data_IF_008544099007
#
_entry.id   IF_008544099007
#
_cell.length_a   1.000
_cell.length_b   1.000
_cell.length_c   1.000
_cell.angle_alpha   90.00
_cell.angle_beta   90.00
_cell.angle_gamma   90.00
#
_symmetry.space_group_name_H-M   'P 1'
#
loop_
_entity.id
_entity.type
_entity.pdbx_description
1 polymer ?
#
# COMPACT_ATOMS: atom_id res chain seq x y z
N UNK A 1 1.20 5.12 19.49
CA UNK A 1 0.16 3.96 18.80
C UNK A 1 0.87 4.24 17.67
N UNK A 2 0.67 2.99 16.85
CA UNK A 2 1.82 2.53 15.59
C UNK A 2 1.00 2.66 14.53
N UNK A 3 2.31 2.45 13.49
CA UNK A 3 1.21 2.42 12.08
C UNK A 3 2.53 2.31 11.33
N UNK A 4 2.01 0.77 10.46
CA UNK A 4 2.19 0.57 9.42
C UNK A 4 3.78 0.25 8.74
N UNK A 5 4.45 -0.91 8.28
CA UNK A 5 5.73 -1.44 7.77
C UNK A 5 5.18 -1.88 6.59
N UNK A 6 4.45 -3.04 5.95
CA UNK A 6 4.52 -4.01 4.88
C UNK A 6 3.37 -3.77 3.99
N UNK A 7 2.27 -3.62 4.64
CA UNK A 7 0.84 -2.43 3.97
C UNK A 7 1.65 -1.50 4.00
N UNK A 8 3.10 -0.90 4.33
CA UNK A 8 3.38 0.39 4.30
C UNK A 8 4.27 0.79 3.48
N UNK A 9 4.73 -0.46 2.60
CA UNK A 9 4.92 0.10 0.79
C UNK A 9 4.15 0.91 0.20
N UNK A 10 3.10 0.43 0.57
CA UNK A 10 1.46 1.53 0.33
C UNK A 10 0.89 2.42 1.36
N UNK A 11 1.81 2.34 1.94
CA UNK A 11 0.98 3.08 3.11
C UNK A 11 2.24 3.41 4.45
N UNK A 12 3.60 3.87 4.40
CA UNK A 12 4.96 4.61 4.67
C UNK A 12 4.54 5.53 3.90
N UNK A 13 3.79 5.95 3.01
CA UNK A 13 3.30 6.52 2.32
C UNK A 13 2.12 7.87 3.01
N UNK A 14 1.64 7.42 3.78
CA UNK A 14 0.55 8.22 4.15
C UNK A 14 0.59 9.06 5.28
N UNK A 15 1.59 9.67 6.06
CA UNK A 15 1.36 10.22 6.96
C UNK A 15 2.54 11.62 7.06
N UNK A 16 2.38 12.03 6.07
CA UNK A 16 3.04 13.76 5.90
C UNK A 16 2.25 14.51 4.88
N UNK A 17 0.74 14.30 5.73
CA UNK A 17 -0.21 15.63 5.23
C UNK A 17 -1.44 15.51 6.08
N UNK A 18 -1.24 16.25 7.16
CA UNK A 18 -2.81 16.72 7.98
C UNK A 18 -2.31 18.25 7.87
N UNK A 19 -3.44 19.20 7.72
CA UNK A 19 -3.65 20.90 7.87
C UNK A 19 -2.31 21.05 6.60
N UNK A 20 -2.77 21.70 5.53
CA UNK A 20 -4.19 22.94 5.85
C UNK A 20 -5.36 22.85 5.05
N UNK A 21 -6.16 23.76 5.56
CA UNK A 21 -7.51 23.94 5.24
C UNK A 21 -7.85 24.66 3.55
N UNK A 22 -8.92 24.28 2.86
CA UNK A 22 -9.28 24.65 1.55
C UNK A 22 -9.19 26.03 1.42
N UNK A 23 -9.27 27.16 1.99
CA UNK A 23 -9.22 28.23 2.15
C UNK A 23 -8.52 29.27 1.12
N UNK A 24 -6.98 29.27 0.97
CA UNK A 24 -6.03 29.73 0.20
C UNK A 24 -5.69 29.32 -1.41
N UNK A 25 -6.67 28.89 -1.94
CA UNK A 25 -6.63 27.87 -2.85
C UNK A 25 -7.65 29.09 -4.18
N UNK A 26 -7.29 30.50 -3.78
CA UNK A 26 -8.25 30.77 -4.83
C UNK A 26 -7.82 32.13 -5.33
N UNK A 27 -6.22 31.68 -5.98
CA UNK A 27 -5.64 32.56 -7.20
C UNK A 27 -4.65 32.01 -7.59
N UNK A 28 -4.90 32.05 -9.30
CA UNK A 28 -3.61 31.65 -10.07
C UNK A 28 -4.19 30.44 -11.07
N UNK A 29 -4.47 29.79 -12.26
CA UNK A 29 -4.17 31.19 -13.34
C UNK A 29 -3.70 29.49 -14.29
N UNK A 30 -4.27 29.71 -15.46
CA UNK A 30 -4.32 28.91 -16.78
C UNK A 30 -3.13 28.48 -16.86
N UNK A 31 -2.40 27.83 -17.52
CA UNK A 31 -1.67 27.64 -19.14
C UNK A 31 -2.13 26.01 -19.26
N UNK A 32 -2.14 25.64 -20.97
CA UNK A 32 -2.20 24.92 -21.64
C UNK A 32 -0.53 24.44 -22.09
N UNK A 33 -0.52 23.54 -22.71
CA UNK A 33 0.15 22.78 -23.67
C UNK A 33 1.20 21.36 -22.75
N UNK A 34 0.76 20.39 -23.46
CA UNK A 34 1.48 20.02 -24.96
C UNK A 34 2.36 18.95 -25.16
N UNK A 35 1.77 17.98 -25.53
CA UNK A 35 2.66 16.41 -25.10
C UNK A 35 3.55 15.83 -25.37
N UNK A 36 4.57 15.36 -25.25
CA UNK A 36 5.81 14.43 -25.84
C UNK A 36 6.00 13.78 -24.88
N UNK A 37 6.30 12.30 -25.11
CA UNK A 37 6.88 11.29 -24.10
C UNK A 37 8.32 11.23 -24.65
N UNK A 38 9.28 11.58 -23.58
CA UNK A 38 10.68 12.02 -23.16
C UNK A 38 11.24 9.81 -23.38
N UNK A 39 11.93 9.84 -24.39
CA UNK A 39 12.78 8.97 -24.68
C UNK A 39 14.38 9.24 -24.44
N UNK A 40 14.52 8.24 -23.12
CA UNK A 40 15.67 8.72 -22.87
C UNK A 40 17.16 8.31 -23.43
N UNK A 41 18.04 9.28 -23.79
CA UNK A 41 19.03 8.82 -24.31
C UNK A 41 20.25 8.99 -22.82
N UNK A 42 20.96 7.57 -22.71
CA UNK A 42 21.76 7.77 -21.77
C UNK A 42 23.20 8.30 -21.69
N UNK A 43 23.45 9.45 -22.67
CA UNK A 43 24.24 9.80 -23.07
C UNK A 43 24.95 11.42 -22.38
N UNK A 44 23.80 12.07 -21.77
CA UNK A 44 24.14 13.03 -21.29
C UNK A 44 24.05 13.48 -19.75
N UNK A 45 25.16 13.71 -19.27
CA UNK A 45 25.84 14.14 -17.71
C UNK A 45 24.61 14.82 -16.90
N UNK A 46 24.63 14.75 -15.63
CA UNK A 46 23.65 15.34 -14.91
C UNK A 46 23.87 17.09 -15.08
N UNK A 47 23.56 18.21 -15.18
CA UNK A 47 23.55 19.34 -15.35
C UNK A 47 24.63 19.68 -13.65
N UNK A 48 26.06 20.00 -14.15
CA UNK A 48 26.33 20.47 -12.63
C UNK A 48 25.58 21.91 -12.23
N UNK A 49 25.51 21.80 -11.88
CA UNK A 49 24.80 23.46 -10.61
C UNK A 49 26.41 23.71 -10.60
N UNK A 50 26.18 25.73 -11.23
CA UNK A 50 27.12 26.39 -11.00
C UNK A 50 27.81 26.56 -9.62
N UNK A 51 28.45 27.15 -9.10
CA UNK A 51 28.78 27.39 -7.93
C UNK A 51 28.66 28.59 -7.18
N UNK A 52 27.75 29.07 -6.53
CA UNK A 52 27.30 30.20 -5.73
C UNK A 52 26.18 30.72 -6.18
N UNK A 53 25.20 29.98 -6.73
CA UNK A 53 24.00 30.87 -6.36
C UNK A 53 23.46 30.28 -4.83
N UNK A 54 22.92 31.64 -4.59
CA UNK A 54 22.53 31.89 -3.14
C UNK A 54 21.09 31.03 -3.22
N UNK A 55 21.07 30.15 -1.70
CA UNK A 55 20.10 29.95 -1.64
C UNK A 55 19.43 30.94 -0.57
N UNK A 56 18.38 31.17 -0.97
CA UNK A 56 17.60 32.06 -0.33
C UNK A 56 16.84 31.34 1.27
N UNK A 57 17.53 31.81 2.28
CA UNK A 57 16.71 31.26 3.57
C UNK A 57 15.40 31.93 3.44
N UNK A 58 14.27 31.68 3.53
CA UNK A 58 13.02 32.65 3.70
C UNK A 58 13.11 32.88 5.50
N UNK A 59 12.44 33.52 5.73
CA UNK A 59 12.76 33.47 7.62
C UNK A 59 11.58 32.75 7.55
N UNK A 60 11.84 32.03 8.45
CA UNK A 60 10.95 31.02 9.13
C UNK A 60 10.04 31.94 10.11
N UNK A 61 8.50 32.27 9.98
CA UNK A 61 8.04 32.57 10.57
C UNK A 61 8.07 32.46 12.33
N UNK A 62 8.03 33.24 13.46
CA UNK A 62 8.73 32.38 14.61
C UNK A 62 7.34 32.53 15.44
N UNK A 63 6.66 32.84 14.62
CA UNK A 63 4.88 32.65 15.19
C UNK A 63 4.28 31.35 14.73
N UNK A 64 5.19 30.59 13.93
CA UNK A 64 4.97 29.26 13.48
C UNK A 64 4.63 28.36 14.89
N UNK A 65 3.72 27.84 15.18
CA UNK A 65 4.16 26.66 16.49
C UNK A 65 4.93 26.05 15.98
N UNK A 66 6.01 25.18 16.39
CA UNK A 66 6.99 24.07 16.88
C UNK A 66 5.94 22.62 16.17
N UNK A 67 6.11 22.35 15.24
CA UNK A 67 5.35 21.19 14.58
C UNK A 67 5.42 20.00 15.90
N UNK A 68 4.16 19.93 16.66
CA UNK A 68 4.71 19.16 17.98
C UNK A 68 4.41 17.55 17.18
N UNK A 69 5.69 16.81 17.22
CA UNK A 69 5.63 15.61 17.16
C UNK A 69 5.19 14.17 17.75
N UNK A 70 4.46 14.61 18.56
CA UNK A 70 3.26 14.26 19.10
C UNK A 70 1.92 13.87 18.82
N UNK A 71 2.02 14.84 17.52
CA UNK A 71 0.57 14.66 17.07
C UNK A 71 0.17 13.48 16.12
N UNK A 72 -0.84 12.97 16.87
CA UNK A 72 -1.73 11.28 15.67
C UNK A 72 -1.55 11.27 14.45
N UNK A 73 -0.84 10.54 13.99
CA UNK A 73 -1.42 10.11 12.87
C UNK A 73 -2.30 9.39 12.09
N UNK A 74 -3.00 9.55 11.55
CA UNK A 74 -4.70 8.72 10.89
C UNK A 74 -4.12 7.61 10.64
N UNK A 75 -4.18 6.25 11.04
CA UNK A 75 -4.47 5.12 10.71
C UNK A 75 -4.76 4.57 9.08
N UNK A 76 -3.61 3.75 8.62
CA UNK A 76 -4.02 3.83 7.30
C UNK A 76 -4.61 2.21 7.12
N UNK A 77 -4.85 1.29 8.10
CA UNK A 77 -5.38 0.17 8.06
C UNK A 77 -6.57 0.77 8.14
N UNK A 78 -7.55 0.84 7.88
CA UNK A 78 -9.00 0.91 8.37
C UNK A 78 -9.91 -0.25 8.32
N UNK A 79 -10.72 -1.00 9.49
CA UNK A 79 -11.58 -1.73 9.43
C UNK A 79 -12.85 -1.41 8.88
N UNK A 80 -13.21 -2.39 7.42
CA UNK A 80 -14.20 -1.96 7.08
C UNK A 80 -15.15 -2.62 7.62
N UNK A 81 -16.40 -1.48 7.60
CA UNK A 81 -17.78 -2.00 8.43
C UNK A 81 -18.60 -3.29 6.78
N UNK A 82 -18.54 -3.77 7.89
CA UNK A 82 -19.57 -5.20 7.17
C UNK A 82 -21.17 -5.43 8.11
N UNK A 83 -22.00 -5.39 6.67
CA UNK A 83 -23.29 -5.50 7.24
C UNK A 83 -24.19 -6.38 6.53
N UNK A 84 -25.14 -6.94 6.58
CA UNK A 84 -25.95 -7.76 6.43
C UNK A 84 -26.63 -6.99 5.00
N UNK A 85 -26.71 -7.14 3.83
CA UNK A 85 -27.08 -6.75 2.44
C UNK A 85 -29.04 -5.92 3.15
N UNK A 86 -28.93 -4.89 2.76
CA UNK A 86 -30.35 -4.73 3.29
C UNK A 86 -31.46 -3.78 2.31
N UNK A 87 -30.49 -3.60 1.03
CA UNK A 87 -30.51 -2.98 -0.07
C UNK A 87 -30.16 -3.68 -1.41
N UNK A 88 -30.46 -3.24 -2.42
CA UNK A 88 -30.55 -3.72 -3.79
C UNK A 88 -29.42 -3.12 -4.30
N UNK A 89 -28.50 -4.56 -5.08
CA UNK A 89 -27.13 -4.32 -5.64
C UNK A 89 -27.16 -2.71 -6.84
N UNK A 90 -26.21 -2.64 -6.52
CA UNK A 90 -25.97 -1.18 -7.96
C UNK A 90 -25.54 -1.62 -9.28
N UNK A 91 -25.39 -1.36 -10.42
CA UNK A 91 -24.16 -1.60 -11.57
C UNK A 91 -23.14 -2.33 -10.91
N UNK A 92 -22.51 -3.34 -11.51
CA UNK A 92 -21.41 -4.11 -11.64
C UNK A 92 -19.98 -3.19 -11.59
N UNK A 93 -19.24 -3.08 -11.03
CA UNK A 93 -17.86 -2.67 -10.94
C UNK A 93 -17.09 -3.46 -11.26
N UNK A 94 -17.09 -4.72 -11.20
CA UNK A 94 -16.11 -5.93 -11.78
C UNK A 94 -16.50 -6.89 -10.97
N UNK A 95 -15.68 -8.59 -11.69
CA UNK A 95 -15.49 -9.37 -11.14
C UNK A 95 -14.25 -9.56 -11.14
N UNK A 96 -14.23 -10.64 -10.22
CA UNK A 96 -12.81 -11.07 -9.90
C UNK A 96 -12.19 -12.50 -9.79
N UNK A 97 -11.74 -12.97 -9.96
CA UNK A 97 -12.00 -14.74 -10.30
C UNK A 97 -10.73 -14.86 -9.32
N UNK A 98 -11.52 -15.02 -7.81
CA UNK A 98 -10.59 -15.43 -6.31
C UNK A 98 -9.27 -16.71 -6.73
N UNK A 99 -9.89 -17.55 -7.33
CA UNK A 99 -8.65 -18.83 -7.73
C UNK A 99 -7.15 -17.82 -8.25
N UNK A 100 -7.52 -17.24 -9.68
CA UNK A 100 -6.75 -17.27 -10.16
C UNK A 100 -5.49 -15.80 -9.85
N UNK A 101 -6.36 -15.02 -8.65
CA UNK A 101 -5.74 -13.89 -8.46
C UNK A 101 -5.20 -14.05 -7.02
N UNK A 102 -5.44 -15.67 -6.36
CA UNK A 102 -4.82 -16.06 -5.32
C UNK A 102 -3.28 -15.97 -4.98
N UNK A 103 -2.63 -15.01 -3.79
CA UNK A 103 -1.52 -14.90 -3.88
C UNK A 103 -0.40 -14.51 -5.02
N UNK A 104 -1.68 -13.60 -5.83
CA UNK A 104 -0.97 -13.39 -7.42
C UNK A 104 0.37 -12.17 -6.87
N UNK A 105 0.52 -11.42 -5.68
CA UNK A 105 1.61 -10.56 -4.92
C UNK A 105 2.64 -11.09 -4.97
N UNK A 106 2.90 -12.15 -4.78
CA UNK A 106 3.88 -13.08 -4.13
C UNK A 106 5.55 -12.89 -4.61
N UNK A 107 5.37 -12.45 -5.75
CA UNK A 107 6.72 -12.29 -6.72
C UNK A 107 6.67 -10.92 -6.88
N UNK A 108 5.98 -10.10 -6.38
CA UNK A 108 5.99 -8.74 -6.37
C UNK A 108 7.23 -7.51 -6.39
N UNK A 109 8.41 -8.04 -5.52
CA UNK A 109 10.10 -7.45 -5.65
C UNK A 109 10.49 -8.98 -5.82
N UNK A 110 11.27 -9.16 -7.14
CA UNK A 110 12.33 -9.94 -7.72
C UNK A 110 13.48 -9.34 -7.29
N UNK A 111 14.27 -10.05 -5.86
CA UNK A 111 15.69 -9.05 -5.85
C UNK A 111 16.67 -10.30 -5.28
N UNK A 112 17.66 -9.97 -5.90
CA UNK A 112 19.48 -10.41 -5.69
C UNK A 112 19.11 -9.99 -3.99
N UNK A 113 19.40 -11.16 -3.46
CA UNK A 113 19.84 -10.68 -1.58
C UNK A 113 21.14 -12.05 -0.99
N UNK A 114 21.48 -11.58 -0.56
CA UNK A 114 22.80 -12.36 -0.75
C UNK A 114 23.53 -13.00 -2.22
N UNK A 115 23.97 -14.33 -2.05
CA UNK A 115 24.15 -14.76 -3.17
C UNK A 115 22.76 -15.50 -4.26
N UNK A 116 21.83 -15.29 -3.79
CA UNK A 116 20.02 -15.79 -4.43
C UNK A 116 19.36 -14.99 -5.02
N UNK A 117 18.51 -15.26 -5.55
CA UNK A 117 17.42 -14.24 -6.09
C UNK A 117 16.35 -14.97 -5.36
N UNK A 118 15.37 -13.64 -5.18
CA UNK A 118 14.41 -14.07 -4.30
C UNK A 118 13.49 -12.96 -4.57
N UNK A 119 11.92 -13.67 -4.48
CA UNK A 119 10.63 -13.08 -4.83
C UNK A 119 10.40 -12.28 -2.78
N UNK A 120 10.33 -10.77 -2.62
CA UNK A 120 10.43 -10.46 -1.60
C UNK A 120 8.76 -9.97 -1.68
N UNK A 121 8.15 -9.96 -0.82
CA UNK A 121 6.55 -9.93 -0.80
C UNK A 121 5.88 -9.37 0.71
N UNK A 122 4.88 -9.45 0.85
CA UNK A 122 3.91 -9.61 2.31
C UNK A 122 3.07 -10.37 2.44
N UNK A 123 2.56 -10.55 3.65
CA UNK A 123 1.61 -11.20 3.96
C UNK A 123 0.58 -10.79 5.54
N UNK A 124 -0.24 -10.81 5.74
CA UNK A 124 -0.75 -10.72 6.79
C UNK A 124 -1.32 -11.37 7.42
N UNK A 125 -1.89 -11.31 8.66
CA UNK A 125 -2.86 -11.61 9.43
C UNK A 125 -4.19 -11.54 8.95
N UNK A 126 -5.40 -12.41 9.20
CA UNK A 126 -6.65 -12.36 8.30
C UNK A 126 -7.67 -10.82 9.29
N UNK A 127 -6.63 -10.84 10.35
CA UNK A 127 -7.38 -9.11 10.74
C UNK A 127 -6.04 -7.83 10.27
N UNK A 128 -5.05 -8.29 9.85
CA UNK A 128 -4.20 -7.37 9.55
C UNK A 128 -3.63 -6.71 10.57
N UNK A 129 -3.45 -7.54 11.89
CA UNK A 129 -2.68 -7.18 13.14
C UNK A 129 -1.64 -7.65 13.13
N UNK A 130 -1.28 -8.58 12.79
CA UNK A 130 0.51 -9.18 12.38
C UNK A 130 0.63 -8.94 11.00
N UNK A 131 1.78 -8.19 10.60
CA UNK A 131 2.53 -8.38 9.10
C UNK A 131 4.03 -9.38 8.71
N UNK A 132 3.83 -9.35 7.98
CA UNK A 132 5.13 -10.37 7.89
C UNK A 132 5.78 -10.09 6.64
N UNK A 133 6.93 -10.13 5.96
CA UNK A 133 7.89 -9.87 5.23
C UNK A 133 8.21 -11.26 4.66
N UNK A 134 7.74 -11.40 2.99
CA UNK A 134 7.61 -12.54 2.66
C UNK A 134 8.45 -13.24 1.82
N UNK A 135 9.92 -14.13 1.72
CA UNK A 135 10.88 -14.28 0.50
C UNK A 135 10.43 -15.92 0.44
N UNK A 136 10.40 -16.09 -1.38
CA UNK A 136 9.92 -17.24 -2.00
C UNK A 136 11.23 -17.25 -2.51
N UNK A 137 11.64 -18.64 -3.16
CA UNK A 137 12.51 -19.10 -3.94
C UNK A 137 12.70 -20.58 -4.28
N UNK A 138 12.14 -20.69 -5.27
CA UNK A 138 11.56 -22.38 -5.69
C UNK A 138 9.98 -22.49 -5.14
N UNK A 139 10.55 -23.65 -4.15
CA UNK A 139 9.28 -24.23 -3.19
C UNK A 139 9.79 -23.76 -1.59
N UNK A 140 10.43 -23.04 -1.55
CA UNK A 140 10.90 -22.10 -0.18
C UNK A 140 10.32 -20.98 -0.10
N UNK A 141 9.56 -20.94 1.22
CA UNK A 141 8.82 -19.68 1.73
C UNK A 141 9.29 -19.32 2.82
N UNK A 142 9.76 -18.17 3.07
CA UNK A 142 10.13 -18.12 4.43
C UNK A 142 9.11 -16.78 4.77
N UNK A 143 9.06 -16.87 6.26
CA UNK A 143 7.80 -15.61 6.81
C UNK A 143 8.75 -14.49 8.06
N UNK A 144 9.21 -13.70 7.69
CA UNK A 144 9.00 -12.87 8.97
C UNK A 144 8.63 -11.75 9.71
N UNK A 145 8.21 -12.33 10.45
CA UNK A 145 7.17 -11.13 11.05
C UNK A 145 7.40 -9.98 11.62
N UNK A 146 7.15 -8.57 11.50
CA UNK A 146 7.66 -7.66 11.60
C UNK A 146 6.49 -7.05 13.05
N UNK A 147 7.74 -6.97 13.85
CA UNK A 147 7.00 -6.26 15.68
C UNK A 147 6.15 -5.33 15.37
N UNK A 148 7.13 -4.23 14.93
CA UNK A 148 6.21 -3.17 14.72
C UNK A 148 6.52 -2.50 13.53
N UNK A 149 6.04 -2.22 13.10
CA UNK A 149 5.95 -1.67 11.42
C UNK A 149 6.43 0.01 11.42
N UNK A 150 6.33 1.14 12.62
CA UNK A 150 7.36 1.92 12.62
C UNK A 150 9.33 2.10 12.77
N UNK A 151 8.98 0.09 13.09
CA UNK A 151 10.45 0.11 12.78
C UNK A 151 11.00 0.45 11.14
N UNK A 152 10.65 0.18 10.18
CA UNK A 152 11.12 0.24 8.68
C UNK A 152 11.18 1.60 8.88
N UNK A 153 10.31 2.74 9.28
CA UNK A 153 10.56 4.40 9.44
C UNK A 153 11.86 4.85 10.04
N UNK A 154 12.37 4.63 11.14
CA UNK A 154 13.23 4.63 11.98
C UNK A 154 14.42 3.94 11.62
N UNK A 155 15.36 3.14 12.87
CA UNK A 155 16.44 2.05 12.50
C UNK A 155 16.08 1.08 11.32
N UNK A 156 14.89 0.44 10.80
CA UNK A 156 15.28 -0.30 9.85
C UNK A 156 14.71 -1.70 10.66
N UNK A 157 14.05 -2.52 9.88
CA UNK A 157 13.96 -3.83 10.16
C UNK A 157 15.06 -4.97 10.07
N UNK A 158 15.72 -5.24 10.63
CA UNK A 158 16.58 -6.58 10.48
C UNK A 158 16.14 -7.66 10.56
N UNK A 159 16.40 -8.37 8.87
CA UNK A 159 15.86 -9.74 9.06
C UNK A 159 17.17 -10.51 8.68
N UNK A 160 17.17 -12.21 9.13
CA UNK A 160 17.56 -13.05 9.21
C UNK A 160 17.15 -13.68 7.87
N UNK A 161 17.60 -13.76 6.74
CA UNK A 161 16.80 -14.58 5.69
C UNK A 161 17.45 -16.39 5.68
N UNK A 162 18.55 -16.60 5.80
CA UNK A 162 19.49 -17.57 5.66
C UNK A 162 20.57 -17.42 7.36
N UNK A 163 21.32 -18.42 7.05
CA UNK A 163 22.45 -18.38 8.24
C UNK A 163 23.53 -17.46 7.70
N UNK A 164 23.81 -16.83 6.11
CA UNK A 164 24.91 -16.13 5.62
C UNK A 164 24.21 -14.76 5.05
N UNK A 165 22.95 -14.84 5.23
CA UNK A 165 22.12 -13.57 4.69
C UNK A 165 21.40 -13.15 5.46
N UNK A 166 21.75 -11.66 5.95
CA UNK A 166 21.20 -10.75 6.69
C UNK A 166 21.08 -9.42 6.39
N UNK A 167 19.68 -8.65 6.28
CA UNK A 167 19.50 -7.65 5.70
C UNK A 167 18.37 -6.76 6.75
N UNK A 168 19.15 -5.57 6.40
CA UNK A 168 17.92 -4.19 7.05
C UNK A 168 17.15 -3.66 6.04
N UNK A 169 16.36 -3.53 6.23
CA UNK A 169 14.90 -2.90 5.34
C UNK A 169 14.24 -1.64 6.10
N UNK A 170 14.68 -0.29 5.38
CA UNK A 170 14.29 0.90 6.30
C UNK A 170 13.54 1.59 5.14
N UNK A 171 13.03 2.28 5.63
CA UNK A 171 12.05 3.63 4.63
C UNK A 171 12.64 4.98 4.91
N UNK A 172 13.23 5.71 4.09
CA UNK A 172 13.62 7.29 4.22
C UNK A 172 12.43 7.48 3.80
N UNK A 173 11.55 8.40 4.63
CA UNK A 173 10.28 9.34 4.18
C UNK A 173 10.32 10.44 3.96
N UNK A 174 9.75 10.61 2.61
CA UNK A 174 9.82 12.47 1.94
C UNK A 174 8.77 13.10 2.38
N UNK A 175 8.70 14.01 2.95
CA UNK A 175 7.76 14.86 3.37
C UNK A 175 6.32 15.47 2.53
N UNK A 176 7.69 15.69 1.33
CA UNK A 176 6.46 16.67 0.25
C UNK A 176 6.04 15.37 -0.63
N UNK A 177 6.08 14.29 -0.68
CA UNK A 177 6.02 12.98 -1.40
C UNK A 177 5.90 11.87 -0.58
N UNK A 178 5.27 11.95 0.46
CA UNK A 178 5.20 10.59 1.44
C UNK A 178 5.12 9.63 0.45
N UNK A 179 3.82 9.39 -0.06
CA UNK A 179 3.36 9.04 -1.27
C UNK A 179 4.20 7.72 -1.85
N UNK A 180 4.58 8.22 -2.77
CA UNK A 180 5.51 7.91 -3.84
C UNK A 180 6.59 8.50 -4.08
N UNK A 181 7.37 9.05 -3.01
CA UNK A 181 8.80 9.78 -3.39
C UNK A 181 9.33 9.51 -1.95
N UNK A 182 8.66 8.60 -1.01
CA UNK A 182 9.98 8.12 -0.28
C UNK A 182 10.89 6.60 -0.64
N UNK A 183 11.28 6.65 0.58
CA UNK A 183 12.47 5.36 -0.15
C UNK A 183 12.30 4.04 0.45
N UNK A 184 12.65 3.01 -0.16
CA UNK A 184 12.87 1.57 0.53
C UNK A 184 14.29 1.28 0.32
N UNK A 185 15.10 1.75 1.57
CA UNK A 185 16.28 1.30 1.41
C UNK A 185 16.41 -0.63 1.64
N UNK A 186 17.19 -1.23 1.14
CA UNK A 186 17.70 -2.80 1.44
C UNK A 186 18.75 -2.52 1.69
N UNK A 187 19.50 -2.83 2.91
CA UNK A 187 21.02 -2.71 3.29
C UNK A 187 21.64 -4.46 3.56
N UNK A 188 22.41 -4.73 3.23
CA UNK A 188 22.88 -6.08 3.49
C UNK A 188 23.69 -5.36 5.38
N UNK A 189 23.19 -6.90 6.06
CA UNK A 189 24.29 -6.18 7.72
C UNK A 189 25.78 -6.36 7.55
N UNK A 190 26.08 -5.96 8.26
CA UNK A 190 27.97 -6.53 8.88
C UNK A 190 27.82 -8.03 8.65
N UNK A 191 28.94 -8.35 7.80
CA UNK A 191 28.72 -10.36 7.74
C UNK A 191 27.98 -10.40 6.11
N UNK A 192 27.35 -9.72 6.00
CA UNK A 192 26.36 -10.60 4.89
C UNK A 192 27.06 -9.65 3.28
N UNK A 193 27.27 -10.59 2.65
CA UNK A 193 27.61 -10.06 1.69
C UNK A 193 26.54 -10.21 0.34
N UNK A 194 26.53 -8.88 -0.14
CA UNK A 194 25.40 -8.83 -1.43
C UNK A 194 24.84 -7.31 -1.91
N UNK A 195 24.40 -6.97 -2.70
CA UNK A 195 24.16 -5.79 -3.50
C UNK A 195 22.94 -5.02 -2.19
N UNK A 196 23.26 -3.46 -2.33
CA UNK A 196 21.90 -2.49 -2.04
C UNK A 196 21.23 -2.61 -3.12
N UNK A 197 19.87 -2.13 -2.07
CA UNK A 197 18.96 -1.91 -3.01
C UNK A 197 18.14 -0.72 -2.64
N UNK A 198 17.66 -0.08 -3.56
CA UNK A 198 16.86 1.17 -2.96
C UNK A 198 15.99 1.39 -3.96
N UNK A 199 14.83 1.74 -3.75
CA UNK A 199 13.65 1.55 -4.44
C UNK A 199 12.83 2.84 -4.00
N UNK A 200 11.70 3.75 -4.91
CA UNK A 200 10.61 4.58 -5.07
C UNK A 200 9.30 3.30 -4.26
N UNK A 201 8.51 4.05 -2.84
CA UNK A 201 7.36 3.60 -2.78
C UNK A 201 6.71 3.88 -3.86
N UNK A 202 6.34 4.74 -5.21
CA UNK A 202 5.72 4.85 -6.10
C UNK A 202 5.73 3.26 -6.68
N UNK A 203 7.15 3.44 -7.70
CA UNK A 203 7.68 2.08 -8.10
C UNK A 203 6.98 0.97 -7.08
N UNK A 204 7.03 0.85 -6.10
CA UNK A 204 6.54 -0.61 -5.47
C UNK A 204 4.78 -0.31 -5.32
N UNK A 205 4.02 0.32 -5.73
CA UNK A 205 2.82 0.97 -5.55
C UNK A 205 2.30 0.58 -7.37
N UNK A 206 2.91 0.98 -8.13
CA UNK A 206 2.99 0.36 -9.31
C UNK A 206 3.06 -1.33 -9.45
N UNK A 207 4.09 -1.76 -9.07
CA UNK A 207 3.81 -3.38 -8.95
C UNK A 207 2.91 -3.99 -8.63
N UNK A 208 2.62 -3.27 -7.09
CA UNK A 208 1.37 -3.87 -6.37
C UNK A 208 -0.11 -3.69 -7.24
N UNK A 209 -0.42 -2.46 -7.73
CA UNK A 209 -1.29 -1.89 -8.82
C UNK A 209 -1.42 -3.40 -9.90
N UNK A 210 -0.26 -3.55 -10.77
CA UNK A 210 0.22 -4.28 -12.17
C UNK A 210 -0.98 -6.04 -11.33
N UNK A 211 -0.60 -6.35 -10.09
CA UNK A 211 -1.35 -7.63 -9.80
C UNK A 211 -2.14 -7.84 -8.78
N UNK A 212 -2.70 -6.06 -8.65
CA UNK A 212 -4.14 -6.22 -8.00
C UNK A 212 -5.45 -6.43 -8.98
N UNK A 213 -6.37 -6.54 -8.62
CA UNK A 213 -7.44 -6.51 -9.75
C UNK A 213 -8.29 -4.95 -9.03
N UNK A 214 -8.28 -4.23 -10.52
CA UNK A 214 -8.46 -2.55 -10.06
C UNK A 214 -9.95 -2.66 -10.59
N UNK A 215 -10.87 -1.92 -10.15
CA UNK A 215 -12.21 -1.23 -10.20
C UNK A 215 -12.18 0.28 -9.92
N UNK A 216 -13.47 0.82 -10.53
CA UNK A 216 -13.61 2.12 -9.56
C UNK A 216 -14.78 2.21 -9.39
N UNK A 217 -15.17 2.93 -8.54
CA UNK A 217 -16.27 3.10 -7.28
C UNK A 217 -16.15 4.38 -6.83
N UNK A 218 -17.65 5.22 -7.58
CA UNK A 218 -17.73 7.08 -6.71
C UNK A 218 -16.67 7.80 -7.32
N UNK A 219 -16.02 7.55 -8.55
CA UNK A 219 -15.10 8.39 -9.24
C UNK A 219 -13.68 8.22 -8.68
N UNK A 220 -13.28 6.90 -7.63
CA UNK A 220 -12.19 6.73 -6.82
C UNK A 220 -11.60 5.39 -7.49
N UNK A 221 -10.53 5.21 -7.72
CA UNK A 221 -9.95 4.12 -7.86
C UNK A 221 -9.60 2.86 -6.78
N UNK A 222 -9.68 1.43 -6.99
CA UNK A 222 -9.01 1.05 -5.52
C UNK A 222 -8.39 -0.57 -6.37
N UNK A 223 -7.97 -0.86 -5.90
CA UNK A 223 -6.88 -2.35 -6.13
C UNK A 223 -7.21 -3.14 -4.81
N UNK A 224 -7.55 -4.55 -5.31
CA UNK A 224 -7.95 -5.51 -4.29
C UNK A 224 -6.70 -6.73 -4.58
N UNK A 225 -6.12 -6.85 -3.62
CA UNK A 225 -4.97 -8.14 -3.64
C UNK A 225 -5.93 -9.01 -2.85
N UNK A 226 -5.73 -10.26 -3.38
CA UNK A 226 -5.97 -11.70 -2.62
C UNK A 226 -4.99 -12.57 -2.23
N UNK A 227 -4.98 -12.83 -0.73
CA UNK A 227 -4.08 -13.56 -0.35
C UNK A 227 -4.54 -14.49 0.59
N UNK A 228 -3.46 -15.93 0.86
CA UNK A 228 -3.50 -16.64 2.04
C UNK A 228 -2.65 -15.52 3.19
N UNK A 229 -3.42 -15.89 4.22
CA UNK A 229 -3.39 -15.04 5.76
C UNK A 229 -1.96 -16.02 6.16
N UNK A 230 -1.43 -15.63 7.40
CA UNK A 230 -0.47 -15.80 8.55
C UNK A 230 -1.42 -16.16 9.23
N UNK A 231 -0.66 -17.45 10.23
CA UNK A 231 -1.36 -17.70 11.58
C UNK A 231 -0.05 -17.01 12.15
N UNK A 232 -0.82 -15.87 13.29
CA UNK A 232 0.45 -15.08 14.10
C UNK A 232 0.85 -15.90 15.21
N UNK A 233 0.24 -17.64 15.57
CA UNK A 233 0.39 -17.89 16.82
C UNK A 233 1.60 -19.35 16.08
N UNK A 234 1.58 -19.55 14.94
CA UNK A 234 2.94 -20.29 14.28
C UNK A 234 3.72 -19.67 13.41
N UNK A 235 3.27 -18.21 12.92
CA UNK A 235 4.07 -17.92 12.12
C UNK A 235 4.27 -18.39 10.53
N UNK A 236 2.97 -18.97 9.88
CA UNK A 236 2.88 -20.30 8.86
C UNK A 236 1.63 -19.73 8.55
N UNK A 237 1.54 -20.42 7.01
CA UNK A 237 0.33 -20.02 6.58
C UNK A 237 -0.84 -20.68 6.72
N UNK A 238 -1.66 -19.67 6.94
CA UNK A 238 -2.96 -20.27 7.77
C UNK A 238 -4.11 -21.04 6.36
N UNK A 239 -5.25 -21.57 6.87
CA UNK A 239 -6.46 -22.44 5.59
C UNK A 239 -7.22 -21.04 5.33
N UNK A 240 -6.58 -19.91 5.56
CA UNK A 240 -7.58 -18.93 5.55
C UNK A 240 -7.12 -17.29 4.43
N UNK A 241 -7.85 -17.15 4.22
CA UNK A 241 -7.82 -15.87 3.02
C UNK A 241 -8.25 -14.90 3.24
N UNK A 242 -7.87 -13.16 2.59
CA UNK A 242 -8.05 -11.80 2.67
C UNK A 242 -7.89 -11.36 1.38
N UNK A 243 -8.58 -10.17 1.45
CA UNK A 243 -9.04 -9.21 0.50
C UNK A 243 -7.83 -7.97 1.09
N UNK A 244 -7.48 -7.73 0.38
CA UNK A 244 -6.82 -6.53 0.94
C UNK A 244 -6.88 -5.40 -0.42
N UNK A 245 -8.58 -4.21 0.27
CA UNK A 245 -8.67 -3.10 -0.70
C UNK A 245 -7.92 -2.03 -0.35
N UNK A 246 -6.95 -1.23 -1.62
CA UNK A 246 -6.24 0.08 -1.27
C UNK A 246 -6.78 0.73 -2.24
N UNK A 247 -6.80 1.81 -1.65
CA UNK A 247 -7.41 3.08 -2.29
C UNK A 247 -5.91 4.38 -2.24
N UNK A 248 -5.23 4.48 -3.46
CA UNK A 248 -4.34 5.80 -3.53
C UNK A 248 -4.73 7.35 -3.65
N UNK A 249 -4.64 8.04 -2.84
CA UNK A 249 -5.45 9.36 -2.88
C UNK A 249 -4.20 10.56 -2.52
N UNK A 250 -3.07 10.47 -3.66
CA UNK A 250 -2.28 11.22 -3.79
C UNK A 250 -0.96 11.35 -2.47
N UNK A 251 -1.78 12.14 -1.40
CA UNK A 251 -0.44 12.34 -0.25
C UNK A 251 -1.14 11.47 0.53
N UNK A 252 -2.02 10.57 0.25
CA UNK A 252 -2.55 9.24 1.16
C UNK A 252 -2.97 8.37 0.68
N UNK A 253 -2.90 6.83 1.09
CA UNK A 253 -3.59 6.08 0.52
C UNK A 253 -4.17 4.95 2.00
N UNK A 254 -5.48 4.69 1.34
CA UNK A 254 -6.36 3.68 2.63
C UNK A 254 -6.56 2.25 2.34
N UNK A 255 -6.38 1.55 3.05
CA UNK A 255 -6.33 -0.19 3.00
C UNK A 255 -7.20 -0.52 3.77
N UNK A 256 -8.19 -1.79 3.27
CA UNK A 256 -9.06 -2.07 4.30
C UNK A 256 -9.36 -3.54 3.93
N UNK A 257 -8.67 -4.40 5.14
CA UNK A 257 -8.65 -5.96 4.92
C UNK A 257 -10.15 -6.26 4.89
N UNK A 258 -10.61 -7.41 4.35
CA UNK A 258 -11.99 -8.13 4.25
C UNK A 258 -11.22 -9.96 4.25
N UNK A 259 -11.87 -10.18 5.08
CA UNK A 259 -11.37 -11.74 5.42
C UNK A 259 -12.09 -12.41 4.16
N UNK A 260 -11.76 -13.43 4.01
CA UNK A 260 -13.25 -14.34 2.75
C UNK A 260 -14.44 -15.25 3.41
N UNK A 261 -13.74 -15.14 4.94
CA UNK A 261 -14.76 -16.03 5.99
C UNK A 261 -16.46 -15.12 5.94
N UNK A 262 -15.99 -13.42 5.78
CA UNK A 262 -17.16 -12.60 5.88
C UNK A 262 -17.42 -11.81 4.63
N UNK A 263 -17.07 -12.65 3.55
CA UNK A 263 -18.11 -12.66 2.53
C UNK A 263 -18.63 -14.34 2.11
N UNK A 264 -20.04 -14.69 2.93
CA UNK A 264 -20.66 -16.45 2.63
C UNK A 264 -20.49 -16.16 1.25
N UNK A 265 -20.81 -17.81 0.46
CA UNK A 265 -21.22 -17.94 -0.70
C UNK A 265 -22.63 -17.44 -1.16
N UNK A 266 -23.06 -16.99 -2.13
CA UNK A 266 -23.98 -16.60 -3.21
C UNK A 266 -25.00 -16.07 -2.37
N UNK A 267 -23.97 -14.91 -0.80
CA UNK A 267 -24.96 -14.17 -0.40
C UNK A 267 -23.99 -12.20 0.01
N UNK A 268 -25.00 -11.82 -0.58
CA UNK A 268 -24.32 -10.85 -1.25
C UNK A 268 -24.11 -9.87 0.10
N UNK A 269 -22.92 -9.07 0.49
CA UNK A 269 -22.47 -8.46 1.62
C UNK A 269 -22.16 -6.68 1.33
N UNK A 270 -22.54 -6.18 2.22
CA UNK A 270 -22.20 -4.76 2.40
C UNK A 270 -21.20 -4.18 2.86
N UNK A 271 -19.92 -3.90 1.73
CA UNK A 271 -18.50 -3.42 2.50
C UNK A 271 -18.21 -1.71 2.37
N UNK A 272 -18.33 -1.22 3.80
CA UNK A 272 -18.03 0.28 3.47
C UNK A 272 -16.81 0.54 4.27
N UNK A 273 -16.19 1.02 2.70
CA UNK A 273 -14.95 1.41 2.67
C UNK A 273 -14.49 3.00 3.08
N UNK A 274 -14.78 3.22 4.45
CA UNK A 274 -15.42 4.90 4.57
C UNK A 274 -16.97 5.01 3.99
N UNK A 275 -16.41 6.24 2.95
CA UNK A 275 -17.67 6.64 2.47
C UNK A 275 -17.78 5.93 1.12
N UNK A 276 -17.14 4.92 0.82
CA UNK A 276 -17.61 4.30 -0.17
C UNK A 276 -18.42 3.14 -0.03
N UNK A 277 -19.63 2.85 -0.50
CA UNK A 277 -20.40 1.27 0.04
C UNK A 277 -19.95 0.48 -1.13
N UNK A 278 -19.65 -0.72 -0.95
CA UNK A 278 -19.49 -1.48 -2.26
C UNK A 278 -20.59 -2.80 -1.63
N UNK A 279 -21.16 -3.68 -2.65
CA UNK A 279 -21.77 -5.17 -2.27
C UNK A 279 -21.11 -6.07 -3.26
N UNK A 280 -20.56 -7.00 -2.42
CA UNK A 280 -19.68 -8.05 -2.73
C UNK A 280 -20.17 -9.02 -2.70
N UNK A 281 -20.17 -10.57 -3.60
CA UNK A 281 -21.05 -11.32 -3.31
C UNK A 281 -19.99 -12.30 -4.53
N UNK A 282 -19.82 -13.43 -3.26
CA UNK A 282 -18.79 -14.41 -3.49
C UNK A 282 -19.99 -15.57 -4.17
N UNK A 283 -19.16 -16.14 -5.73
CA UNK A 283 -19.77 -16.87 -6.31
C UNK A 283 -19.48 -18.58 -6.30
N UNK A 284 -20.58 -19.18 -6.03
CA UNK A 284 -19.85 -20.75 -6.41
C UNK A 284 -18.86 -21.22 -7.51
N UNK A 285 -18.64 -20.33 -8.40
CA UNK A 285 -17.71 -20.74 -9.19
C UNK A 285 -16.30 -20.04 -8.91
N UNK A 286 -16.50 -19.58 -7.65
CA UNK A 286 -14.96 -19.05 -6.83
C UNK A 286 -14.56 -17.46 -7.44
N UNK A 287 -15.89 -17.24 -8.05
CA UNK A 287 -15.50 -15.54 -8.56
C UNK A 287 -16.34 -14.18 -7.71
N UNK A 288 -15.79 -13.41 -7.45
CA UNK A 288 -16.12 -12.21 -6.57
C UNK A 288 -16.94 -10.80 -7.61
N UNK A 289 -18.16 -11.24 -7.23
CA UNK A 289 -18.77 -10.23 -7.89
C UNK A 289 -18.48 -8.51 -7.31
N UNK A 290 -18.39 -7.72 -7.32
CA UNK A 290 -18.22 -6.22 -7.09
C UNK A 290 -18.85 -5.29 -7.59
N UNK A 291 -20.29 -4.97 -6.52
CA UNK A 291 -20.93 -4.11 -7.47
C UNK A 291 -21.07 -2.53 -6.59
N UNK A 292 -21.20 -1.91 -6.92
CA UNK A 292 -22.12 -0.59 -6.60
C UNK A 292 -23.06 -0.45 -5.18
N UNK A 293 -23.48 0.68 -4.47
CA UNK A 293 -24.47 0.23 -3.50
C UNK A 293 -25.53 0.60 -4.31
N UNK A 294 -26.68 0.00 -4.39
CA UNK A 294 -27.97 0.34 -4.56
C UNK A 294 -28.50 1.81 -4.51
N UNK A 295 -28.87 2.79 -4.85
CA UNK A 295 -29.63 3.63 -4.60
C UNK A 295 -31.14 2.84 -3.77
N UNK A 296 -31.45 3.38 -2.47
CA UNK A 296 -32.62 2.90 -2.23
C UNK A 296 -33.89 3.53 -2.99
N UNK A 297 -34.85 2.70 -3.72
CA UNK A 297 -35.98 3.27 -4.50
C UNK A 297 -36.70 4.37 -3.37
N UNK A 298 -36.84 5.94 -3.48
CA UNK A 298 -37.80 6.89 -2.86
C UNK A 298 -38.63 6.44 -2.64
N UNK A 299 -39.27 5.37 -1.66
CA UNK A 299 -40.54 4.99 -1.46
C UNK A 299 -42.01 5.96 -1.56
N UNK A 300 -42.27 5.84 -2.83
CA UNK A 300 -43.52 6.97 -2.87
C UNK A 300 -44.05 7.13 -1.82
N UNK A 301 -44.52 8.26 -1.12
CA UNK A 301 -45.26 8.33 -0.19
C UNK A 301 -46.10 9.02 -0.91
#
# INVERSE_FOLDING_TARGET
>A
MKAHALIAAAVLAVSAAASDSPESLRASGERSFGGLIPVFDPAVGAPELPPGAPVSPEPIDPTDPPLDPERPLEPVIRRPRLEAFPQAAGPLLGVMPLPERLDSHRDLLPLRLGAADWDVSIAADSKFDAQYLTFRRGETLLLRRLKDLNELRGAGVVVKIDDKTTYRFKVSINIFSPVRGSTLNITPEPGTQGPKHAMKTGALLDAIKRESFVFKAEGKEYWALFGTDVDPATDALANTRSLLIINEAGMSSKAWPVAESALPEGTPTAVSLENTKLVMTRGADGRLSINAAGKASPTAR
#
